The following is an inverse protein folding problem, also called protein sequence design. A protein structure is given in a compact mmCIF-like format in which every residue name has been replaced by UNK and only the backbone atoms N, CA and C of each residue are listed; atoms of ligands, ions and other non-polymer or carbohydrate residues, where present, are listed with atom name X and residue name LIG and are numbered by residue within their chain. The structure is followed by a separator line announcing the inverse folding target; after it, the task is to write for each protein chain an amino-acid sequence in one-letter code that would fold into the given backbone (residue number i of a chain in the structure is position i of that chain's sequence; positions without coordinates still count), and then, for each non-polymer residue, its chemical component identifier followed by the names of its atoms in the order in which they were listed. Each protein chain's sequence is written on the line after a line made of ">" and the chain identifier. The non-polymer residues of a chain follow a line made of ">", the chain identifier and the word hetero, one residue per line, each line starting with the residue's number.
data_IF_731724906941
#
_entry.id   IF_731724906941
#
_cell.length_a   1.000
_cell.length_b   1.000
_cell.length_c   1.000
_cell.angle_alpha   90.00
_cell.angle_beta   90.00
_cell.angle_gamma   90.00
#
_symmetry.space_group_name_H-M   'P 1'
#
loop_
_entity.id
_entity.type
_entity.pdbx_description
1 polymer ?
#
# COMPACT_ATOMS: atom_id res chain seq x y z
N UNK A 1 20.24 53.51 -37.27
CA UNK A 1 19.87 52.81 -36.07
C UNK A 1 19.02 51.53 -36.01
N UNK A 2 20.05 50.60 -35.71
CA UNK A 2 19.07 49.28 -36.11
C UNK A 2 18.72 48.87 -34.64
N UNK A 3 17.43 48.59 -34.14
CA UNK A 3 16.91 47.66 -32.98
C UNK A 3 17.72 46.29 -33.15
N UNK A 4 18.64 46.16 -32.37
CA UNK A 4 18.74 44.25 -32.02
C UNK A 4 18.03 44.05 -31.41
N UNK A 5 17.02 43.41 -31.67
CA UNK A 5 15.91 41.93 -30.50
C UNK A 5 17.03 40.85 -30.57
N UNK A 6 17.27 41.41 -29.23
CA UNK A 6 17.65 40.00 -28.44
C UNK A 6 16.50 39.16 -28.15
N UNK A 7 16.00 37.80 -28.40
CA UNK A 7 15.55 36.68 -28.41
C UNK A 7 16.11 35.96 -27.60
N UNK A 8 15.93 36.43 -26.22
CA UNK A 8 16.60 35.18 -25.49
C UNK A 8 15.45 34.11 -25.56
N UNK A 9 15.58 33.17 -25.62
CA UNK A 9 14.73 31.58 -25.91
C UNK A 9 14.97 31.47 -24.47
N UNK A 10 14.43 31.60 -23.54
CA UNK A 10 14.21 30.92 -22.27
C UNK A 10 13.77 29.06 -22.36
N UNK A 11 15.00 28.47 -22.94
CA UNK A 11 14.78 27.17 -23.15
C UNK A 11 14.39 26.74 -21.44
N UNK A 12 13.09 26.52 -21.15
CA UNK A 12 12.53 25.82 -19.43
C UNK A 12 12.72 24.36 -20.54
N UNK A 13 14.22 24.11 -20.23
CA UNK A 13 14.42 22.68 -19.68
C UNK A 13 14.20 22.36 -18.65
N UNK A 14 12.47 21.75 -18.80
CA UNK A 14 12.12 20.68 -17.50
C UNK A 14 12.72 19.37 -17.51
N UNK A 15 14.21 19.58 -16.69
CA UNK A 15 14.95 18.72 -16.70
C UNK A 15 13.91 17.39 -15.58
N UNK A 16 13.92 16.33 -16.43
CA UNK A 16 12.90 15.52 -15.28
C UNK A 16 14.13 15.48 -13.87
N UNK A 17 13.32 16.44 -13.29
CA UNK A 17 13.52 15.90 -11.39
C UNK A 17 13.62 14.59 -11.27
N UNK A 18 14.51 14.42 -11.11
CA UNK A 18 15.00 12.83 -10.46
C UNK A 18 13.90 12.31 -9.56
N UNK A 19 12.80 11.82 -9.92
CA UNK A 19 12.06 11.44 -8.97
C UNK A 19 12.84 10.05 -8.38
N UNK A 20 13.16 10.87 -6.99
CA UNK A 20 14.13 10.08 -5.78
C UNK A 20 13.39 8.68 -5.92
N UNK A 21 14.02 7.70 -6.28
CA UNK A 21 12.87 6.00 -6.31
C UNK A 21 12.15 6.32 -5.01
N UNK A 22 10.81 6.62 -4.59
CA UNK A 22 9.89 6.82 -3.59
C UNK A 22 9.88 5.17 -2.96
N UNK A 23 10.16 4.64 -2.03
CA UNK A 23 10.45 3.22 -1.28
C UNK A 23 9.06 2.93 -1.22
N UNK A 24 8.18 2.33 -2.40
CA UNK A 24 6.88 1.69 -2.29
C UNK A 24 6.71 0.08 -2.19
N UNK A 25 5.73 -0.04 -1.67
CA UNK A 25 5.27 -1.34 -1.29
C UNK A 25 3.87 -1.35 -1.43
N UNK A 26 3.32 -2.52 -2.63
CA UNK A 26 2.13 -2.41 -3.21
C UNK A 26 1.71 -4.03 -2.62
N UNK A 27 0.12 -4.26 -2.40
CA UNK A 27 -0.38 -5.41 -2.15
C UNK A 27 -1.79 -5.05 -2.73
N UNK A 28 -1.97 -6.54 -3.14
CA UNK A 28 -3.52 -6.48 -3.80
C UNK A 28 -3.84 -7.39 -3.36
N UNK A 29 -5.38 -7.61 -2.67
CA UNK A 29 -6.30 -8.79 -1.92
C UNK A 29 -7.43 -8.22 -1.54
N UNK A 30 -7.85 -9.49 -0.43
CA UNK A 30 -9.21 -9.40 -0.40
C UNK A 30 -9.48 -8.85 1.22
N UNK A 31 -10.55 -8.39 1.74
CA UNK A 31 -11.10 -8.17 3.02
C UNK A 31 -12.44 -8.89 3.60
N UNK A 32 -12.32 -8.91 4.47
CA UNK A 32 -13.51 -9.56 5.43
C UNK A 32 -14.10 -9.31 6.13
N UNK A 33 -15.11 -9.15 6.97
CA UNK A 33 -15.76 -8.70 8.05
C UNK A 33 -16.51 -9.62 8.43
N UNK A 34 -16.47 -9.84 10.02
CA UNK A 34 -17.22 -10.90 11.00
C UNK A 34 -18.94 -10.64 10.83
N UNK A 35 -18.95 -9.58 10.50
CA UNK A 35 -20.53 -8.71 10.91
C UNK A 35 -20.70 -7.69 9.47
N UNK A 36 -21.58 -7.15 9.75
CA UNK A 36 -22.22 -6.22 8.76
C UNK A 36 -21.39 -4.85 9.33
N UNK A 37 -21.03 -4.11 8.17
CA UNK A 37 -19.77 -3.13 8.74
C UNK A 37 -20.35 -2.01 9.93
N UNK A 38 -20.36 -2.26 11.15
CA UNK A 38 -20.74 -1.18 12.21
C UNK A 38 -19.55 -1.15 12.85
N UNK A 39 -19.39 -0.72 14.37
CA UNK A 39 -18.57 -0.14 15.29
C UNK A 39 -18.81 -1.80 15.96
N UNK A 40 -17.73 -1.82 16.46
CA UNK A 40 -16.86 -3.06 17.06
C UNK A 40 -16.91 -4.29 15.93
N UNK A 41 -17.04 -3.92 14.24
CA UNK A 41 -16.83 -5.40 13.68
C UNK A 41 -15.19 -5.62 13.47
N UNK A 42 -14.64 -6.70 13.56
CA UNK A 42 -13.39 -7.36 12.88
C UNK A 42 -13.33 -7.38 11.70
N UNK A 43 -12.38 -7.06 11.04
CA UNK A 43 -11.91 -6.47 9.69
C UNK A 43 -10.56 -7.10 9.95
N UNK A 44 -10.34 -8.60 8.96
CA UNK A 44 -9.64 -8.96 8.23
C UNK A 44 -9.39 -9.19 6.74
N UNK A 45 -7.93 -8.56 6.44
CA UNK A 45 -7.31 -8.13 5.14
C UNK A 45 -6.06 -9.23 4.48
N UNK A 46 -6.27 -9.87 3.61
CA UNK A 46 -5.56 -11.35 3.32
C UNK A 46 -5.05 -10.30 1.99
N UNK A 47 -4.24 -9.99 1.42
CA UNK A 47 -3.09 -9.68 0.17
C UNK A 47 -1.83 -10.04 0.00
N UNK A 48 -1.36 -9.93 -1.38
CA UNK A 48 -0.27 -10.26 -2.16
C UNK A 48 0.40 -9.04 -2.40
N UNK A 49 1.52 -9.09 -2.24
CA UNK A 49 2.46 -8.12 -3.50
C UNK A 49 2.59 -9.03 -4.92
N UNK A 50 2.61 -7.60 -5.53
CA UNK A 50 3.20 -8.03 -6.97
C UNK A 50 4.11 -7.70 -7.30
N UNK A 51 4.65 -8.50 -8.52
CA UNK A 51 5.95 -7.96 -8.82
C UNK A 51 6.00 -6.55 -9.56
N UNK A 52 6.17 -5.99 -9.20
CA UNK A 52 6.17 -4.55 -9.83
C UNK A 52 7.11 -4.20 -10.76
N UNK A 53 5.59 -3.12 -11.12
CA UNK A 53 5.96 -2.87 -12.62
C UNK A 53 6.41 -1.28 -12.51
N UNK A 54 7.41 -0.59 -12.80
CA UNK A 54 7.66 1.13 -12.67
C UNK A 54 8.14 1.29 -11.30
N UNK A 55 8.63 0.19 -10.18
CA UNK A 55 8.95 0.20 -8.93
C UNK A 55 9.84 -0.52 -8.98
N UNK A 56 10.66 -0.40 -7.84
CA UNK A 56 11.08 -1.65 -6.85
C UNK A 56 11.09 -2.03 -5.60
N UNK A 57 10.91 -2.67 -4.81
CA UNK A 57 10.22 -3.08 -3.66
C UNK A 57 11.75 -2.70 -2.88
N UNK A 58 11.80 -1.56 -1.21
CA UNK A 58 12.86 -1.36 -0.59
C UNK A 58 13.53 -2.72 -0.37
N UNK A 59 13.28 -4.08 -0.06
CA UNK A 59 13.74 -5.12 -0.02
C UNK A 59 13.93 -5.91 -1.29
N UNK A 60 14.85 -6.90 -1.06
CA UNK A 60 15.11 -8.05 -1.69
C UNK A 60 13.90 -8.68 -2.38
N UNK A 61 13.32 -9.27 -3.34
CA UNK A 61 12.28 -9.72 -3.62
C UNK A 61 12.47 -11.12 -4.33
N UNK A 62 11.66 -12.11 -4.18
CA UNK A 62 12.33 -13.41 -5.85
C UNK A 62 10.90 -13.81 -5.99
N UNK A 63 10.14 -12.80 -6.54
CA UNK A 63 8.83 -13.94 -7.29
C UNK A 63 9.35 -14.98 -7.65
N UNK A 64 10.12 -15.65 -8.50
CA UNK A 64 10.39 -17.03 -9.38
C UNK A 64 10.03 -17.69 -8.45
N UNK A 65 10.95 -17.56 -6.91
CA UNK A 65 10.77 -18.70 -6.10
C UNK A 65 9.74 -18.39 -5.08
N UNK A 66 9.33 -17.23 -4.78
CA UNK A 66 8.92 -16.93 -3.18
C UNK A 66 6.88 -16.25 -3.99
N UNK A 67 6.33 -16.53 -3.05
CA UNK A 67 4.73 -15.66 -2.86
C UNK A 67 5.14 -15.08 -1.88
N UNK A 68 4.34 -13.85 -1.69
CA UNK A 68 4.49 -13.13 -0.76
C UNK A 68 2.90 -12.07 0.34
N UNK A 69 3.13 -12.47 1.06
CA UNK A 69 1.57 -12.40 1.68
C UNK A 69 1.58 -11.08 2.78
N UNK A 70 0.58 -10.25 2.54
CA UNK A 70 0.41 -9.13 3.38
C UNK A 70 -1.08 -9.88 4.46
N UNK A 71 -0.93 -9.62 5.76
CA UNK A 71 -2.13 -10.24 6.73
C UNK A 71 -2.01 -8.88 7.29
N UNK A 72 -3.64 -8.76 7.58
CA UNK A 72 -3.54 -7.22 8.51
C UNK A 72 -4.87 -7.58 9.45
N UNK A 73 -5.40 -7.16 10.67
CA UNK A 73 -6.22 -7.25 11.28
C UNK A 73 -6.89 -5.97 11.88
N UNK A 74 -7.86 -5.32 11.99
CA UNK A 74 -8.63 -4.37 13.01
C UNK A 74 -9.73 -4.77 13.29
N UNK A 75 -10.26 -3.65 14.42
CA UNK A 75 -11.93 -3.58 14.33
C UNK A 75 -12.36 -1.97 13.66
N UNK A 76 -14.03 -2.00 13.14
CA UNK A 76 -14.33 -0.62 13.08
C UNK A 76 -14.46 0.12 14.25
N UNK A 77 -13.69 1.00 14.94
CA UNK A 77 -14.03 1.93 16.19
C UNK A 77 -15.09 2.54 15.87
N UNK A 78 -15.22 3.51 14.87
CA UNK A 78 -16.79 4.05 14.96
C UNK A 78 -16.98 4.16 13.21
N UNK A 79 -18.59 4.37 12.56
CA UNK A 79 -18.93 4.92 11.62
C UNK A 79 -20.03 6.24 11.63
N UNK A 80 -19.61 7.37 10.85
CA UNK A 80 -19.98 8.54 11.05
C UNK A 80 -20.40 8.90 9.25
N UNK A 81 -21.65 8.91 9.19
CA UNK A 81 -22.50 9.48 8.70
C UNK A 81 -22.83 11.24 8.33
N UNK A 82 -22.03 11.21 7.31
CA UNK A 82 -21.85 12.68 6.72
C UNK A 82 -22.65 13.03 5.57
N UNK A 83 -23.96 12.56 5.57
CA UNK A 83 -24.54 12.33 4.23
C UNK A 83 -25.15 14.15 3.88
N UNK A 84 -24.87 14.40 2.62
CA UNK A 84 -24.95 13.87 1.54
C UNK A 84 -23.84 13.84 0.85
N UNK A 85 -22.31 13.73 1.73
CA UNK A 85 -21.11 13.90 1.30
C UNK A 85 -20.12 12.43 1.55
N UNK A 86 -20.07 11.71 2.70
CA UNK A 86 -19.45 10.82 2.52
C UNK A 86 -19.89 9.64 3.80
N UNK A 87 -19.94 8.96 4.48
CA UNK A 87 -19.66 7.56 5.16
C UNK A 87 -17.94 7.43 5.74
N UNK A 88 -17.70 7.66 6.92
CA UNK A 88 -16.82 7.86 7.41
C UNK A 88 -16.38 6.67 8.55
N UNK A 89 -15.44 5.56 8.07
CA UNK A 89 -15.25 4.61 9.08
C UNK A 89 -13.48 4.87 10.10
N UNK A 90 -13.40 4.84 11.21
CA UNK A 90 -12.36 5.12 11.57
C UNK A 90 -12.22 4.04 12.05
N UNK A 91 -11.18 3.54 12.67
CA UNK A 91 -10.73 2.00 12.77
C UNK A 91 -9.86 1.89 13.72
N UNK A 92 -9.57 0.85 15.03
CA UNK A 92 -8.72 0.70 16.03
C UNK A 92 -7.54 0.68 15.39
N UNK A 93 -6.57 0.86 16.05
CA UNK A 93 -5.15 0.37 15.71
C UNK A 93 -4.82 -1.24 15.35
N UNK A 94 -4.36 -1.16 14.24
CA UNK A 94 -4.25 -2.60 13.81
C UNK A 94 -2.85 -3.08 13.36
N UNK A 95 -2.36 -4.18 13.68
CA UNK A 95 -1.09 -4.86 13.51
C UNK A 95 -1.34 -5.92 12.00
N UNK A 96 -0.14 -5.52 11.00
CA UNK A 96 0.02 -5.93 10.12
C UNK A 96 1.23 -7.20 9.61
N UNK A 97 1.57 -7.80 8.75
CA UNK A 97 2.35 -8.78 8.60
C UNK A 97 2.66 -9.30 7.58
N UNK A 98 3.88 -9.09 7.08
CA UNK A 98 4.17 -9.72 5.36
C UNK A 98 4.97 -10.94 5.54
N UNK A 99 4.24 -12.05 5.03
CA UNK A 99 5.51 -13.55 5.09
C UNK A 99 5.87 -13.22 3.83
N UNK A 100 7.21 -14.40 3.62
CA UNK A 100 7.36 -15.00 2.31
C UNK A 100 7.24 -16.61 2.41
N UNK A 101 6.62 -16.96 1.27
CA UNK A 101 6.68 -18.47 1.13
C UNK A 101 6.76 -18.85 -0.23
N UNK A 102 7.96 -20.46 0.25
CA UNK A 102 7.76 -20.92 -1.51
C UNK A 102 6.79 -20.84 -2.72
N UNK A 103 6.89 -20.71 -3.88
CA UNK A 103 5.90 -20.55 -4.86
C UNK A 103 4.94 -21.38 -4.77
N UNK A 104 3.77 -21.11 -5.22
CA UNK A 104 2.91 -22.30 -4.85
C UNK A 104 2.67 -22.74 -3.44
N UNK A 105 2.66 -22.39 -3.10
CA UNK A 105 2.14 -22.31 -1.19
C UNK A 105 0.62 -21.46 -0.91
N UNK A 106 0.43 -20.78 -2.59
CA UNK A 106 -1.11 -19.98 -2.47
C UNK A 106 -2.07 -20.88 -2.67
N UNK A 107 -2.23 -21.78 -2.06
CA UNK A 107 -3.36 -22.39 -1.47
C UNK A 107 -3.78 -21.35 -0.49
N UNK A 108 -4.51 -20.07 -0.60
CA UNK A 108 -5.84 -19.49 0.29
C UNK A 108 -6.14 -20.77 0.99
N UNK A 109 -5.89 -22.10 1.03
CA UNK A 109 -6.45 -23.06 2.04
C UNK A 109 -7.76 -23.55 1.46
N UNK A 110 -8.63 -24.18 2.79
CA UNK A 110 -9.56 -23.70 2.27
C UNK A 110 -9.95 -22.65 3.30
N UNK A 111 -9.02 -21.70 3.59
CA UNK A 111 -8.21 -20.83 4.76
C UNK A 111 -8.00 -19.95 4.14
N UNK A 112 -8.30 -19.07 3.54
CA UNK A 112 -8.10 -17.17 4.07
C UNK A 112 -8.85 -17.08 4.73
N UNK A 113 -8.27 -16.05 5.93
CA UNK A 113 -9.21 -15.69 6.98
C UNK A 113 -10.18 -14.97 6.32
N UNK A 114 -11.71 -16.04 6.75
CA UNK A 114 -12.81 -15.71 6.71
C UNK A 114 -13.56 -16.30 7.47
N UNK A 115 -14.87 -15.86 7.97
CA UNK A 115 -16.17 -16.63 8.73
C UNK A 115 -15.53 -18.55 8.97
N UNK A 116 -14.88 -19.00 8.35
CA UNK A 116 -14.59 -20.31 8.49
C UNK A 116 -13.11 -20.77 8.29
N UNK A 117 -11.99 -19.36 8.00
CA UNK A 117 -10.69 -19.95 8.20
C UNK A 117 -10.07 -19.32 9.70
N UNK A 118 -9.72 -20.04 10.54
CA UNK A 118 -8.99 -19.37 11.95
C UNK A 118 -8.38 -17.62 11.66
N UNK A 119 -8.58 -16.90 13.17
CA UNK A 119 -7.37 -15.82 12.77
C UNK A 119 -6.17 -15.83 13.42
N UNK A 120 -5.74 -17.02 12.73
CA UNK A 120 -3.83 -17.50 13.37
C UNK A 120 -3.27 -17.40 12.27
N UNK A 121 -3.54 -16.60 10.90
CA UNK A 121 -2.96 -17.10 9.48
C UNK A 121 -0.90 -16.49 10.31
N UNK A 122 -0.95 -17.45 9.90
CA UNK A 122 1.19 -17.02 9.61
C UNK A 122 1.25 -17.84 8.40
N UNK A 123 2.29 -17.75 7.44
CA UNK A 123 2.56 -17.98 6.12
C UNK A 123 3.63 -17.97 5.72
N UNK A 124 4.85 -19.15 6.20
CA UNK A 124 5.73 -19.05 5.81
C UNK A 124 6.62 -18.15 6.58
N UNK A 125 8.02 -17.04 6.26
CA UNK A 125 8.83 -16.66 6.92
C UNK A 125 8.32 -14.61 7.55
N UNK A 126 8.07 -14.61 8.38
CA UNK A 126 7.72 -12.92 8.70
C UNK A 126 9.25 -12.30 8.00
N UNK A 127 8.88 -11.60 7.07
CA UNK A 127 10.11 -10.70 6.37
C UNK A 127 9.88 -9.02 6.64
N UNK A 128 8.45 -8.74 7.32
CA UNK A 128 8.08 -7.80 7.67
C UNK A 128 7.15 -7.68 8.90
N UNK A 129 6.44 -6.57 9.82
CA UNK A 129 5.37 -6.35 10.73
C UNK A 129 5.21 -5.04 10.94
N UNK A 130 4.27 -4.53 11.52
CA UNK A 130 4.25 -3.19 11.71
C UNK A 130 2.70 -2.85 12.42
N UNK A 131 2.44 -1.66 12.32
CA UNK A 131 1.18 -0.86 13.06
C UNK A 131 0.40 -0.14 12.06
N UNK A 132 -1.18 0.14 11.77
CA UNK A 132 -1.10 0.71 11.35
C UNK A 132 -2.27 1.70 12.16
N UNK A 133 -1.90 3.12 12.48
CA UNK A 133 -2.65 3.54 13.40
C UNK A 133 -3.40 5.19 12.53
N UNK A 134 -4.20 5.49 12.66
CA UNK A 134 -5.21 6.59 12.42
C UNK A 134 -5.61 6.09 10.96
N UNK A 135 -6.10 4.90 10.76
CA UNK A 135 -6.75 3.86 9.77
C UNK A 135 -8.32 5.02 9.69
N UNK A 136 -7.89 5.35 8.72
CA UNK A 136 -9.81 5.93 8.05
C UNK A 136 -10.25 5.06 6.59
N UNK A 137 -11.17 5.25 6.91
CA UNK A 137 -11.85 4.85 5.19
C UNK A 137 -13.31 6.00 5.25
N UNK A 138 -13.11 6.27 3.78
CA UNK A 138 -14.17 7.42 2.75
C UNK A 138 -14.67 6.39 2.31
N UNK A 139 -16.28 6.55 2.17
CA UNK A 139 -16.89 5.98 1.13
C UNK A 139 -17.58 7.44 0.60
N UNK A 140 -17.95 7.23 -1.10
CA UNK A 140 -18.50 7.90 -1.12
C UNK A 140 -20.50 7.20 -1.79
N UNK A 141 -21.48 7.97 -0.99
CA UNK A 141 -22.54 7.03 -0.89
C UNK A 141 -23.43 6.98 -2.05
N UNK A 142 -22.89 7.24 -3.12
CA UNK A 142 -23.58 7.47 -4.51
C UNK A 142 -23.07 6.71 -5.12
N UNK A 143 -21.58 5.68 -5.09
CA UNK A 143 -20.88 4.92 -5.47
C UNK A 143 -20.40 5.21 -7.01
N UNK A 144 -19.93 7.10 -7.15
CA UNK A 144 -19.45 7.24 -7.87
C UNK A 144 -17.49 7.16 -7.96
N UNK A 145 -17.16 7.37 -6.88
CA UNK A 145 -15.90 7.28 -6.36
C UNK A 145 -15.84 5.66 -5.63
N UNK A 146 -14.10 5.15 -5.67
CA UNK A 146 -14.39 3.57 -4.57
C UNK A 146 -14.63 4.15 -3.34
N UNK A 147 -14.39 3.41 -2.40
CA UNK A 147 -13.49 3.90 -1.03
C UNK A 147 -12.30 4.36 -0.81
N UNK A 148 -11.66 5.02 -0.19
CA UNK A 148 -10.70 5.51 -0.30
C UNK A 148 -9.86 5.70 0.79
N UNK A 149 -8.47 4.87 1.35
CA UNK A 149 -8.57 4.76 2.82
C UNK A 149 -7.01 5.27 3.25
N UNK A 150 -6.24 5.54 3.76
CA UNK A 150 -5.37 6.47 4.76
C UNK A 150 -5.02 5.90 6.07
N UNK A 151 -3.85 5.11 6.45
CA UNK A 151 -3.23 5.20 7.86
C UNK A 151 -1.41 5.67 8.05
N UNK A 152 -1.13 6.18 9.05
CA UNK A 152 -0.35 6.06 9.13
C UNK A 152 0.17 4.65 9.57
N UNK A 153 1.32 4.38 8.74
CA UNK A 153 2.21 3.21 8.97
C UNK A 153 3.53 3.06 9.83
N UNK A 154 3.53 2.35 11.10
CA UNK A 154 4.97 2.12 11.50
C UNK A 154 5.48 0.32 11.54
N UNK A 155 6.59 0.47 10.74
CA UNK A 155 7.09 -0.59 11.04
C UNK A 155 7.72 -0.97 11.95
N UNK A 156 8.14 -2.52 12.48
CA UNK A 156 8.75 -2.43 13.61
C UNK A 156 9.26 -3.51 14.10
N UNK A 157 9.05 -4.93 13.03
CA UNK A 157 9.60 -6.14 13.06
C UNK A 157 10.38 -6.93 11.79
N UNK A 158 10.34 -8.25 11.54
CA UNK A 158 10.50 -9.02 10.27
C UNK A 158 12.18 -9.29 10.38
N UNK A 159 12.22 -10.07 9.28
CA UNK A 159 13.58 -10.49 8.81
C UNK A 159 14.19 -9.46 7.83
N UNK A 160 13.30 -8.58 7.01
CA UNK A 160 14.07 -7.50 6.33
C UNK A 160 13.95 -5.89 6.86
N UNK A 161 13.42 -5.86 7.97
CA UNK A 161 13.19 -4.52 8.95
C UNK A 161 14.25 -3.81 8.32
N UNK A 162 15.59 -3.85 8.38
CA UNK A 162 16.61 -3.63 8.29
C UNK A 162 17.11 -3.11 6.84
N UNK A 163 16.60 -3.72 5.90
CA UNK A 163 16.21 -3.32 4.30
C UNK A 163 15.65 -1.75 4.32
N UNK A 164 14.52 -1.47 5.35
CA UNK A 164 13.76 -0.07 5.18
C UNK A 164 14.63 1.30 5.75
N UNK A 165 14.51 1.72 4.94
CA UNK A 165 14.90 3.72 4.80
C UNK A 165 14.49 3.71 6.55
N UNK A 166 15.39 4.35 7.21
CA UNK A 166 15.39 4.88 8.45
C UNK A 166 15.26 6.62 8.68
N UNK A 167 14.82 7.61 9.02
CA UNK A 167 13.27 6.86 9.93
C UNK A 167 12.08 6.56 9.80
N UNK A 168 11.15 5.75 10.48
CA UNK A 168 9.60 5.44 9.44
C UNK A 168 9.08 6.24 9.94
N UNK A 169 8.50 7.17 9.02
CA UNK A 169 6.79 7.50 9.07
C UNK A 169 6.34 7.01 7.56
N UNK A 170 6.14 6.24 7.59
CA UNK A 170 5.30 5.66 6.51
C UNK A 170 3.89 5.44 6.29
N UNK A 171 3.26 6.07 5.10
CA UNK A 171 1.80 5.77 5.00
C UNK A 171 1.27 4.91 4.47
N UNK A 172 0.12 4.60 4.68
CA UNK A 172 -0.77 3.55 3.79
C UNK A 172 -2.17 3.96 3.30
N UNK A 173 -1.57 4.37 2.36
CA UNK A 173 -3.08 4.80 1.06
C UNK A 173 -3.64 3.04 0.45
N UNK A 174 -5.20 3.24 0.22
CA UNK A 174 -5.89 2.17 -0.22
C UNK A 174 -6.94 2.44 -1.11
N UNK A 175 -7.01 1.56 -1.47
CA UNK A 175 -8.74 1.57 -2.29
C UNK A 175 -9.24 0.50 -1.88
N UNK A 176 -10.74 0.58 -1.98
CA UNK A 176 -11.66 -0.78 -1.79
C UNK A 176 -12.35 -1.33 -3.07
N UNK A 177 -12.57 -2.32 -3.41
CA UNK A 177 -13.65 -2.50 -4.21
C UNK A 177 -14.74 -3.27 -4.08
N UNK A 178 -16.03 -2.74 -3.59
CA UNK A 178 -17.23 -3.76 -3.50
C UNK A 178 -17.95 -4.53 -4.19
N UNK A 179 -17.53 -4.20 -5.65
CA UNK A 179 -18.24 -4.95 -6.64
C UNK A 179 -18.31 -6.45 -6.27
N UNK A 180 -19.04 -7.37 -6.84
CA UNK A 180 -19.30 -8.17 -6.22
C UNK A 180 -18.76 -9.30 -7.40
N UNK A 181 -18.04 -10.00 -7.22
CA UNK A 181 -17.01 -11.03 -8.41
C UNK A 181 -15.96 -10.49 -8.33
N UNK A 182 -15.24 -9.37 -7.70
CA UNK A 182 -14.00 -9.24 -8.24
C UNK A 182 -13.22 -9.24 -7.06
N UNK A 183 -13.49 -9.83 -6.18
CA UNK A 183 -13.53 -10.80 -5.11
C UNK A 183 -13.58 -12.09 -4.86
N UNK A 184 -12.46 -12.89 -3.85
CA UNK A 184 -13.03 -14.58 -4.21
C UNK A 184 -14.30 -14.46 -3.13
N UNK A 185 -14.85 -16.19 -3.55
CA UNK A 185 -15.86 -16.35 -2.37
C UNK A 185 -15.62 -16.51 -0.75
N UNK A 186 -16.53 -15.70 -0.09
CA UNK A 186 -16.17 -15.50 1.18
C UNK A 186 -15.62 -14.47 1.47
N UNK A 187 -15.03 -13.61 0.60
CA UNK A 187 -14.53 -12.16 0.90
C UNK A 187 -15.89 -11.18 0.46
N UNK A 188 -15.33 -10.21 1.39
CA UNK A 188 -16.95 -8.93 1.11
C UNK A 188 -16.01 -7.73 -0.02
N UNK A 189 -14.74 -7.75 -0.13
CA UNK A 189 -14.57 -6.52 -0.48
C UNK A 189 -12.94 -6.82 -1.19
N UNK A 190 -12.71 -6.10 -2.30
CA UNK A 190 -11.40 -6.22 -2.90
C UNK A 190 -10.38 -5.29 -2.06
N UNK A 191 -9.38 -5.53 -1.68
CA UNK A 191 -8.60 -4.18 -0.99
C UNK A 191 -7.17 -3.88 -2.28
N UNK A 192 -6.67 -3.03 -2.12
CA UNK A 192 -5.48 -2.49 -2.48
C UNK A 192 -4.88 -1.85 -2.17
N UNK A 193 -3.11 -1.77 -1.08
CA UNK A 193 -3.13 -1.32 -0.38
C UNK A 193 -1.65 -1.01 -1.13
N UNK A 194 -0.76 0.50 -0.70
CA UNK A 194 -0.26 1.22 -0.97
C UNK A 194 0.78 1.68 0.51
N UNK A 195 1.85 1.29 0.70
CA UNK A 195 2.82 2.27 1.28
C UNK A 195 3.93 2.65 0.90
N UNK A 196 3.82 3.73 1.48
CA UNK A 196 5.14 5.27 0.75
C UNK A 196 5.62 5.49 2.03
N UNK A 197 7.32 5.66 1.84
CA UNK A 197 7.92 6.06 3.03
C UNK A 197 7.64 7.68 2.49
N UNK A 198 7.72 8.62 3.58
CA UNK A 198 7.23 10.05 3.41
C UNK A 198 8.32 10.95 4.07
N UNK A 199 9.36 9.74 4.75
CA UNK A 199 10.82 10.67 5.02
C UNK A 199 11.29 11.64 3.76
N UNK A 200 12.51 11.76 3.67
CA UNK A 200 13.19 12.90 3.29
C UNK A 200 14.74 11.40 2.25
N UNK A 201 14.14 10.91 1.40
CA UNK A 201 15.15 10.06 1.15
C UNK A 201 16.66 11.04 0.71
N UNK A 202 17.83 10.09 0.81
CA UNK A 202 19.08 11.42 0.65
C UNK A 202 19.15 11.77 -0.38
N UNK A 203 19.52 12.59 -0.88
CA UNK A 203 20.06 13.40 -1.98
C UNK A 203 21.58 12.68 -2.51
N UNK A 204 21.05 11.83 -4.06
CA UNK A 204 21.99 11.85 -4.48
C UNK A 204 22.45 12.84 -5.24
N UNK A 205 23.79 13.39 -5.14
CA UNK A 205 24.44 13.93 -5.60
C UNK A 205 24.76 13.88 -7.37
N UNK A 206 23.71 14.42 -7.86
CA UNK A 206 23.44 14.18 -9.44
C UNK A 206 24.43 15.00 -10.32
N UNK A 207 25.49 14.97 -10.82
CA UNK A 207 25.73 16.17 -11.55
C UNK A 207 25.27 15.82 -13.31
N UNK A 208 24.99 17.31 -13.62
CA UNK A 208 24.60 17.63 -14.92
C UNK A 208 25.57 17.17 -15.92
N UNK A 209 26.36 16.79 -16.06
CA UNK A 209 27.23 15.44 -16.63
C UNK A 209 26.84 14.20 -16.83
N UNK A 210 26.32 13.73 -15.89
CA UNK A 210 26.07 12.43 -15.61
C UNK A 210 24.74 11.95 -16.30
N UNK A 211 23.62 13.09 -16.02
CA UNK A 211 22.34 12.57 -16.56
C UNK A 211 22.57 13.01 -18.17
N UNK A 212 23.79 13.82 -18.68
CA UNK A 212 23.59 13.88 -20.21
C UNK A 212 24.54 12.77 -20.70
N UNK A 213 25.20 12.01 -19.92
CA UNK A 213 25.63 10.79 -20.24
C UNK A 213 24.72 9.65 -20.49
N UNK A 214 23.47 9.25 -20.38
CA UNK A 214 22.53 8.57 -20.09
C UNK A 214 21.52 8.87 -21.42
N UNK A 215 21.66 10.02 -22.09
CA UNK A 215 20.55 10.02 -23.23
C UNK A 215 21.38 10.08 -24.90
N UNK A 216 22.84 9.32 -24.61
CA UNK A 216 23.00 9.12 -25.48
C UNK A 216 23.19 7.66 -26.54
#
# INVERSE_FOLDING_TARGET
>A
MKNMLIVIIVGLVISPLALSAQEQIEAFGAGYFTAPEASGTLVTTVAFLEPPVGFSYPFPVDFVNYEYTLYFQTTIASVVSNIPFSIDYYYDDGDFFIYEDPLKDGDYGVTPPNATAPSTFQNGTLILQGTLTNLERYDDPFGFMPPVMVADCTFTGGSRLGDLAAPNPWIMHGGMDITPGTYPSGYQQAWTMKFFFTGTVGAENSTWGAIKALIK
#
